data_IF_511084099778
#
_entry.id   IF_511084099778
#
_cell.length_a   1.000
_cell.length_b   1.000
_cell.length_c   1.000
_cell.angle_alpha   90.00
_cell.angle_beta   90.00
_cell.angle_gamma   90.00
#
_symmetry.space_group_name_H-M   'P 1'
#
loop_
_entity.id
_entity.type
_entity.pdbx_description
1 polymer ?
#
# COMPACT_ATOMS: atom_id res chain seq x y z
N UNK A 1 23.69 29.42 12.24
CA UNK A 1 23.54 28.13 11.88
C UNK A 1 22.20 27.55 11.09
N UNK A 2 22.08 27.88 9.73
CA UNK A 2 20.81 27.01 9.47
C UNK A 2 20.68 25.62 9.15
N UNK A 3 19.76 25.03 9.51
CA UNK A 3 19.09 23.93 9.66
C UNK A 3 18.05 23.96 8.32
N UNK A 4 18.83 23.35 7.15
CA UNK A 4 18.55 22.78 6.28
C UNK A 4 17.05 21.56 6.33
N UNK A 5 16.30 21.89 6.54
CA UNK A 5 15.34 20.11 6.92
C UNK A 5 15.38 19.75 5.46
N UNK A 6 15.70 18.60 5.19
CA UNK A 6 15.78 18.19 3.83
C UNK A 6 14.40 17.34 3.83
N UNK A 7 13.24 17.28 2.97
CA UNK A 7 11.86 17.08 2.76
C UNK A 7 12.18 16.07 1.09
N UNK A 8 12.46 15.17 1.79
CA UNK A 8 12.18 13.68 0.52
C UNK A 8 10.89 13.47 0.72
N UNK A 9 10.13 13.97 -0.36
CA UNK A 9 8.58 13.76 -0.39
C UNK A 9 8.81 12.38 -1.69
N UNK A 10 8.80 11.57 -1.59
CA UNK A 10 9.07 10.33 -2.72
C UNK A 10 7.37 9.52 -2.58
N UNK A 11 6.58 10.87 -3.40
CA UNK A 11 5.22 9.85 -3.78
C UNK A 11 5.48 8.58 -4.96
N UNK A 12 5.68 7.41 -4.36
CA UNK A 12 4.92 6.00 -5.11
C UNK A 12 3.80 5.97 -5.14
N UNK A 13 2.41 5.86 -6.06
CA UNK A 13 0.82 5.46 -6.35
C UNK A 13 1.16 4.34 -6.66
N UNK A 14 0.71 3.56 -5.28
CA UNK A 14 0.19 2.04 -5.86
C UNK A 14 -1.56 2.13 -6.08
N UNK A 15 -1.85 1.55 -7.05
CA UNK A 15 -3.11 1.09 -7.41
C UNK A 15 -3.69 0.02 -7.45
N UNK A 16 -4.46 -0.92 -6.53
CA UNK A 16 -5.30 -2.37 -5.69
C UNK A 16 -6.12 -2.27 -6.79
N UNK A 17 -6.53 -3.31 -7.95
CA UNK A 17 -7.71 -3.05 -8.86
C UNK A 17 -8.00 -4.93 -8.64
N UNK A 18 -8.91 -4.41 -8.42
CA UNK A 18 -9.96 -5.65 -8.28
C UNK A 18 -11.20 -5.98 -9.28
N UNK A 19 -10.70 -7.17 -9.88
CA UNK A 19 -12.00 -7.57 -11.24
C UNK A 19 -12.75 -8.50 -10.89
N UNK A 20 -13.60 -8.61 -10.85
CA UNK A 20 -15.08 -9.50 -10.67
C UNK A 20 -15.81 -9.50 -11.84
N UNK A 21 -16.41 -10.93 -12.32
CA UNK A 21 -17.32 -10.89 -12.97
C UNK A 21 -18.55 -9.90 -12.81
N UNK A 22 -18.95 -9.80 -13.97
CA UNK A 22 -20.19 -8.18 -13.66
C UNK A 22 -21.42 -8.77 -13.26
N UNK A 23 -21.91 -9.45 -12.21
CA UNK A 23 -23.33 -9.25 -11.84
C UNK A 23 -24.16 -8.30 -12.02
N UNK A 24 -25.10 -7.90 -12.45
CA UNK A 24 -25.74 -6.74 -12.66
C UNK A 24 -26.63 -6.41 -11.94
N UNK A 25 -26.56 -5.10 -11.21
CA UNK A 25 -27.74 -4.74 -10.22
C UNK A 25 -27.70 -3.27 -10.29
N UNK A 26 -28.22 -2.42 -10.78
CA UNK A 26 -29.40 -1.68 -10.47
C UNK A 26 -29.50 -0.83 -9.29
N UNK A 27 -29.56 0.30 -9.85
CA UNK A 27 -31.06 1.16 -9.27
C UNK A 27 -29.79 2.59 -8.29
N UNK A 28 -29.42 3.31 -8.46
CA UNK A 28 -28.92 4.62 -7.53
C UNK A 28 -30.25 4.88 -6.26
N UNK A 29 -29.61 4.89 -4.90
CA UNK A 29 -30.04 5.51 -4.37
C UNK A 29 -28.90 6.48 -3.29
N UNK A 30 -28.88 7.80 -3.52
CA UNK A 30 -28.24 8.97 -2.73
C UNK A 30 -28.59 9.11 -1.86
N UNK A 31 -27.92 7.92 -0.30
CA UNK A 31 -28.49 8.21 0.99
C UNK A 31 -27.85 8.85 1.50
N UNK A 32 -27.23 10.10 2.28
CA UNK A 32 -26.73 11.17 2.60
C UNK A 32 -26.13 10.51 4.14
N UNK A 33 -24.67 10.16 4.59
CA UNK A 33 -24.49 9.22 5.01
C UNK A 33 -23.92 10.05 6.46
N UNK A 34 -24.05 9.93 7.71
CA UNK A 34 -24.31 10.38 8.85
C UNK A 34 -23.02 10.33 9.44
N UNK A 35 -22.46 11.62 9.80
CA UNK A 35 -21.22 11.36 10.65
C UNK A 35 -20.92 10.79 11.70
N UNK A 36 -20.55 9.56 12.33
CA UNK A 36 -20.41 9.28 13.52
C UNK A 36 -18.76 8.37 13.72
N UNK A 37 -18.80 9.07 14.75
CA UNK A 37 -17.30 8.94 15.10
C UNK A 37 -16.67 8.14 15.39
N UNK A 38 -15.81 6.90 15.51
CA UNK A 38 -15.69 5.68 15.53
C UNK A 38 -14.55 5.21 15.86
N UNK A 39 -13.31 4.76 16.60
CA UNK A 39 -12.11 4.54 17.62
C UNK A 39 -11.62 3.43 16.82
N UNK A 40 -11.69 3.09 15.51
CA UNK A 40 -11.28 2.38 14.50
C UNK A 40 -11.26 3.16 12.85
N UNK A 41 -10.59 3.68 12.96
CA UNK A 41 -10.55 4.74 11.24
C UNK A 41 -11.24 3.49 10.44
N UNK A 42 -12.02 3.49 10.06
CA UNK A 42 -13.56 2.91 8.82
C UNK A 42 -13.41 3.59 7.67
N UNK A 43 -13.47 3.61 6.61
CA UNK A 43 -13.29 4.26 5.42
C UNK A 43 -13.97 3.70 4.36
N UNK A 44 -15.37 3.61 3.47
CA UNK A 44 -15.74 2.76 2.80
C UNK A 44 -16.54 3.70 1.43
N UNK A 45 -16.50 2.98 0.43
CA UNK A 45 -16.67 3.87 -1.01
C UNK A 45 -18.36 2.77 -1.03
N UNK A 46 -18.76 1.73 -0.24
CA UNK A 46 -19.58 1.21 -0.89
C UNK A 46 -19.20 -0.09 -1.96
N UNK A 47 -17.77 -0.63 -2.13
CA UNK A 47 -17.73 -1.28 -3.19
C UNK A 47 -16.54 -2.10 -2.38
N UNK A 48 -15.90 -0.83 -1.87
CA UNK A 48 -14.23 -1.09 -0.64
C UNK A 48 -14.43 -0.98 0.18
N UNK A 49 -14.16 -1.39 1.72
CA UNK A 49 -13.70 -0.93 2.94
C UNK A 49 -12.53 -1.62 3.74
N UNK A 50 -11.59 -0.14 3.97
CA UNK A 50 -10.28 -0.10 5.00
C UNK A 50 -10.90 0.15 6.38
N UNK A 51 -10.88 -0.97 6.97
CA UNK A 51 -10.73 -0.86 8.62
C UNK A 51 -8.69 -0.88 9.15
N UNK A 52 -9.07 0.31 9.86
CA UNK A 52 -7.77 0.50 10.62
C UNK A 52 -7.60 0.58 11.98
N UNK A 53 -6.87 -0.52 12.84
CA UNK A 53 -6.23 -0.87 13.89
C UNK A 53 -5.50 -0.06 13.98
N UNK A 54 -5.16 1.22 14.99
CA UNK A 54 -4.21 1.94 15.40
C UNK A 54 -3.60 1.95 15.94
N UNK A 55 -4.10 1.04 17.62
CA UNK A 55 -3.04 0.25 18.69
C UNK A 55 -2.22 -0.73 17.71
N UNK A 56 -2.80 -1.71 17.06
CA UNK A 56 -2.13 -2.44 16.37
C UNK A 56 -1.26 -1.96 15.02
N UNK A 57 -1.71 -0.59 14.68
CA UNK A 57 -0.54 -0.52 13.47
C UNK A 57 -1.00 -1.21 12.17
N UNK A 58 -2.19 -1.81 11.99
CA UNK A 58 -2.63 -2.78 11.03
C UNK A 58 -3.81 -1.94 10.28
N UNK A 59 -4.05 -2.55 9.18
CA UNK A 59 -4.93 -2.54 8.77
C UNK A 59 -5.90 -3.85 7.53
N UNK A 60 -6.91 -3.30 7.68
CA UNK A 60 -8.00 -4.42 6.66
C UNK A 60 -8.69 -3.96 5.57
N UNK A 61 -8.54 -4.38 4.36
CA UNK A 61 -9.34 -4.17 2.91
C UNK A 61 -10.21 -5.17 2.96
N UNK A 62 -11.06 -4.90 2.56
CA UNK A 62 -12.80 -5.41 2.86
C UNK A 62 -13.58 -5.79 1.46
N UNK A 63 -14.08 -6.21 0.79
CA UNK A 63 -14.97 -6.38 -0.17
C UNK A 63 -16.65 -6.11 0.63
N UNK A 64 -17.00 -4.94 0.14
CA UNK A 64 -18.11 -5.13 1.07
C UNK A 64 -19.33 -6.42 0.37
N UNK A 65 -19.21 -6.28 -1.17
CA UNK A 65 -20.27 -7.45 -1.31
C UNK A 65 -20.13 -8.70 -0.70
N UNK A 66 -19.10 -8.75 -0.41
CA UNK A 66 -18.99 -10.47 0.28
C UNK A 66 -18.55 -10.09 1.76
N UNK A 67 -18.63 -9.11 2.37
CA UNK A 67 -17.82 -8.75 3.59
C UNK A 67 -16.98 -9.87 4.13
N UNK A 68 -16.22 -9.63 2.82
CA UNK A 68 -14.57 -10.95 3.28
C UNK A 68 -13.55 -10.20 3.20
N UNK A 69 -12.69 -9.86 3.57
CA UNK A 69 -11.10 -9.35 3.59
C UNK A 69 -10.83 -9.88 2.81
N UNK A 70 -9.98 -9.09 1.73
CA UNK A 70 -9.01 -10.04 0.68
C UNK A 70 -7.56 -9.68 0.84
N UNK A 71 -7.56 -8.01 2.21
CA UNK A 71 -6.00 -8.03 2.44
C UNK A 71 -6.77 -7.77 3.70
N UNK A 72 -5.35 -8.85 4.94
CA UNK A 72 -5.82 -8.95 6.40
C UNK A 72 -4.66 -8.33 7.09
N UNK A 73 -4.63 -8.01 8.45
CA UNK A 73 -3.53 -7.53 9.01
C UNK A 73 -2.47 -7.00 9.00
N UNK A 74 -2.78 -6.49 7.57
CA UNK A 74 -1.73 -5.59 6.83
C UNK A 74 -0.83 -4.42 7.66
N UNK A 75 0.47 -4.50 8.20
CA UNK A 75 1.23 -3.30 8.39
C UNK A 75 2.03 -2.64 7.54
N UNK A 76 2.80 -1.22 7.68
CA UNK A 76 3.43 -0.34 6.75
C UNK A 76 4.60 -0.92 7.31
N UNK A 77 5.91 -0.92 6.42
CA UNK A 77 7.17 -1.09 6.49
C UNK A 77 8.17 -0.72 5.85
N UNK A 78 9.06 0.38 6.43
CA UNK A 78 9.84 1.52 5.83
C UNK A 78 11.28 0.43 6.35
N UNK A 79 12.42 -0.04 5.82
CA UNK A 79 13.62 0.06 5.95
C UNK A 79 14.32 1.21 5.09
N UNK A 80 15.36 1.84 6.09
CA UNK A 80 16.59 3.09 5.53
C UNK A 80 17.68 2.19 5.84
N UNK A 81 18.76 2.91 5.43
CA UNK A 81 20.08 2.54 6.20
C UNK A 81 20.69 4.24 5.80
N UNK A 82 21.77 3.84 6.49
CA UNK A 82 22.63 5.21 6.94
C UNK A 82 22.75 6.45 4.91
N UNK A 83 23.21 7.07 4.98
CA UNK A 83 23.41 7.92 3.71
C UNK A 83 24.75 7.46 3.89
N UNK A 84 25.15 7.52 2.16
CA UNK A 84 26.92 7.17 1.98
C UNK A 84 26.90 8.10 1.12
N UNK A 85 27.99 9.20 0.67
CA UNK A 85 28.65 9.72 0.13
C UNK A 85 28.86 8.67 -1.31
N UNK A 86 28.93 8.85 -2.49
CA UNK A 86 29.47 8.25 -3.56
C UNK A 86 31.00 8.08 -3.40
N UNK A 87 32.06 8.71 -2.43
CA UNK A 87 33.29 8.48 -2.42
C UNK A 87 33.37 7.66 -1.06
N UNK A 88 32.13 7.23 -0.82
CA UNK A 88 32.24 6.03 0.31
C UNK A 88 31.85 4.65 0.04
N UNK A 89 31.43 4.78 -1.31
CA UNK A 89 31.08 3.45 -2.55
C UNK A 89 32.38 2.72 -2.65
N UNK A 90 32.52 1.48 -2.46
CA UNK A 90 33.75 1.03 -2.91
C UNK A 90 33.31 0.10 -4.10
N UNK A 91 33.96 -0.48 -4.91
CA UNK A 91 33.97 -1.37 -6.22
C UNK A 91 33.46 -2.79 -5.44
N UNK A 92 32.63 -3.27 -5.86
CA UNK A 92 31.87 -4.06 -5.09
C UNK A 92 30.75 -3.80 -4.19
N UNK A 93 30.48 -2.83 -3.54
CA UNK A 93 29.49 -2.47 -2.53
C UNK A 93 28.44 -2.68 -3.17
N UNK A 94 27.19 -3.47 -2.54
CA UNK A 94 25.69 -3.11 -2.94
C UNK A 94 24.66 -1.99 -2.14
N UNK A 95 23.70 -1.65 -2.95
CA UNK A 95 22.76 -0.98 -2.48
C UNK A 95 22.51 -1.24 -1.14
N UNK A 96 22.74 -2.39 -1.04
CA UNK A 96 22.07 -3.56 0.59
C UNK A 96 22.83 -3.93 1.71
N UNK A 97 23.99 -3.01 0.95
CA UNK A 97 25.27 -3.43 2.15
C UNK A 97 25.29 -2.09 3.48
N UNK A 98 25.58 -3.30 4.71
CA UNK A 98 25.92 -2.36 6.09
C UNK A 98 24.22 -2.62 6.28
N UNK A 99 24.05 -1.47 7.95
CA UNK A 99 22.97 -2.12 9.21
C UNK A 99 21.72 -1.03 8.19
N UNK A 100 20.47 -1.12 8.94
CA UNK A 100 19.67 -1.24 7.95
C UNK A 100 18.50 -0.91 9.20
N UNK A 101 17.94 0.33 9.15
CA UNK A 101 16.63 0.53 10.32
C UNK A 101 15.66 -0.17 10.06
N UNK A 102 14.79 -0.79 10.75
CA UNK A 102 13.07 -1.18 9.90
C UNK A 102 12.38 -0.20 11.08
N UNK A 103 11.27 0.45 10.02
CA UNK A 103 9.90 1.47 11.06
C UNK A 103 8.83 0.41 10.45
N UNK A 104 8.61 0.11 11.53
CA UNK A 104 7.00 -0.37 11.70
C UNK A 104 5.81 -0.30 11.96
N UNK A 105 4.54 -0.44 11.31
CA UNK A 105 3.31 0.53 11.81
C UNK A 105 3.45 -0.16 13.04
N UNK A 106 3.07 -1.26 13.27
CA UNK A 106 2.71 -2.29 14.30
C UNK A 106 3.60 -1.97 15.73
N UNK A 107 4.84 -1.24 15.22
CA UNK A 107 5.95 -1.00 16.51
C UNK A 107 5.93 0.60 16.98
N UNK A 108 5.03 1.50 16.28
CA UNK A 108 4.75 2.93 16.07
C UNK A 108 3.67 3.19 17.30
N UNK A 109 3.79 4.66 17.79
CA UNK A 109 2.65 5.31 17.87
C UNK A 109 1.94 5.69 16.63
N UNK A 110 0.73 5.15 16.78
CA UNK A 110 -0.29 5.91 15.50
C UNK A 110 -1.88 6.62 15.72
N UNK A 111 -1.71 7.30 14.79
CA UNK A 111 -2.93 8.19 14.86
C UNK A 111 -3.54 7.94 12.84
N UNK A 112 -4.63 8.47 12.87
CA UNK A 112 -5.54 8.76 11.71
C UNK A 112 -6.23 10.22 11.45
N UNK A 113 -5.87 10.44 10.38
CA UNK A 113 -6.40 11.73 9.79
C UNK A 113 -7.04 11.52 8.46
N UNK A 114 -8.01 12.04 8.60
CA UNK A 114 -9.14 11.92 7.31
C UNK A 114 -9.03 13.44 6.57
N UNK A 115 -9.28 12.82 4.90
CA UNK A 115 -9.16 14.24 4.02
C UNK A 115 -10.45 13.71 2.96
N UNK A 116 -10.65 14.76 1.97
CA UNK A 116 -11.26 14.64 0.72
C UNK A 116 -9.95 14.95 0.03
N UNK A 117 -9.65 13.27 -0.93
CA UNK A 117 -8.10 14.03 -1.70
C UNK A 117 -8.17 13.90 -3.31
N UNK A 118 -7.89 15.08 -4.17
CA UNK A 118 -8.00 15.51 -5.37
C UNK A 118 -6.63 14.82 -6.17
N UNK A 119 -6.31 14.05 -7.18
CA UNK A 119 -5.76 13.41 -7.51
C UNK A 119 -5.82 13.03 -9.33
N UNK A 120 -4.95 12.73 -10.00
CA UNK A 120 -5.21 12.60 -11.55
C UNK A 120 -6.35 11.15 -11.56
N UNK A 121 -6.77 10.60 -10.42
CA UNK A 121 -7.73 9.82 -10.64
C UNK A 121 -9.13 10.04 -10.03
N UNK A 122 -8.99 11.63 -9.48
CA UNK A 122 -10.58 12.39 -9.03
C UNK A 122 -10.02 12.19 -8.10
N UNK A 123 -11.75 12.36 -7.04
CA UNK A 123 -11.95 13.50 -6.20
C UNK A 123 -12.46 12.07 -5.25
N UNK A 124 -11.62 11.41 -4.32
CA UNK A 124 -11.80 10.55 -3.29
C UNK A 124 -11.63 10.85 -2.20
N UNK A 125 -12.50 10.39 -0.73
CA UNK A 125 -12.17 10.21 0.25
C UNK A 125 -11.18 9.16 0.97
N UNK A 126 -9.89 9.88 1.85
CA UNK A 126 -8.88 9.55 1.72
C UNK A 126 -8.70 9.51 3.52
N UNK A 127 -8.15 8.37 3.94
CA UNK A 127 -7.76 8.23 5.55
C UNK A 127 -6.42 7.91 5.07
N UNK A 128 -4.98 8.76 6.15
CA UNK A 128 -4.04 8.68 6.17
C UNK A 128 -3.82 7.63 7.89
N UNK A 129 -3.01 7.21 7.58
CA UNK A 129 -2.03 5.99 8.89
C UNK A 129 -1.06 6.85 9.46
N UNK A 130 -0.75 7.51 10.29
CA UNK A 130 0.07 8.22 10.33
C UNK A 130 1.21 7.68 11.85
N UNK A 131 2.16 6.76 11.49
CA UNK A 131 3.11 6.31 12.40
C UNK A 131 4.43 7.14 12.75
N UNK A 132 4.20 7.15 14.08
CA UNK A 132 5.18 8.24 14.56
C UNK A 132 6.73 7.28 15.65
N UNK A 133 7.47 6.81 15.49
CA UNK A 133 8.85 6.04 15.90
C UNK A 133 9.86 7.64 16.71
N UNK A 134 8.98 7.82 17.89
CA UNK A 134 9.46 8.79 18.59
C UNK A 134 9.93 10.00 18.04
N UNK A 135 11.15 10.45 18.33
CA UNK A 135 11.95 11.62 17.43
C UNK A 135 12.66 11.19 16.01
N UNK A 136 12.68 9.89 16.11
CA UNK A 136 13.94 9.36 14.73
C UNK A 136 12.82 9.58 13.06
N UNK A 137 11.53 9.12 13.37
CA UNK A 137 10.75 9.19 12.20
C UNK A 137 9.39 9.62 12.12
N UNK A 138 9.16 9.96 11.15
CA UNK A 138 7.24 9.70 11.09
C UNK A 138 7.19 9.19 9.89
N UNK A 139 6.28 8.09 9.52
CA UNK A 139 5.56 7.88 8.25
C UNK A 139 4.17 7.93 8.27
N UNK A 140 3.85 8.29 7.01
CA UNK A 140 2.61 8.42 6.91
C UNK A 140 1.97 7.95 5.57
N UNK A 141 1.12 7.14 5.81
CA UNK A 141 0.40 6.00 4.70
C UNK A 141 -0.65 6.75 4.63
N UNK A 142 -1.71 7.13 3.45
CA UNK A 142 -2.79 7.73 2.44
C UNK A 142 -3.34 6.86 1.65
N UNK A 143 -4.16 6.25 2.40
CA UNK A 143 -5.59 5.48 1.18
C UNK A 143 -6.94 6.06 0.90
N UNK A 144 -6.86 5.71 -0.46
CA UNK A 144 -8.02 6.57 -1.12
C UNK A 144 -8.77 5.77 -1.63
N UNK A 145 -10.12 6.07 -1.32
CA UNK A 145 -11.08 5.37 -2.43
C UNK A 145 -12.06 6.32 -2.46
N UNK A 146 -11.76 5.90 -4.09
CA UNK A 146 -13.02 7.25 -4.88
C UNK A 146 -14.71 6.25 -5.07
N UNK A 147 -15.63 7.39 -5.35
CA UNK A 147 -16.71 6.46 -5.95
C UNK A 147 -16.92 6.01 -7.09
N UNK A 148 -17.47 4.52 -6.71
CA UNK A 148 -18.08 3.84 -7.96
C UNK A 148 -16.43 2.89 -8.32
N UNK A 149 -15.18 2.90 -7.53
CA UNK A 149 -14.20 2.11 -7.88
C UNK A 149 -13.94 0.76 -7.10
N UNK A 150 -13.20 0.16 -7.67
CA UNK A 150 -12.81 -1.10 -7.05
C UNK A 150 -11.60 -1.54 -6.66
N UNK A 151 -11.18 0.15 -6.37
CA UNK A 151 -9.66 -0.16 -5.92
C UNK A 151 -9.48 0.83 -4.93
N UNK A 152 -7.87 0.66 -4.15
CA UNK A 152 -7.44 1.40 -3.24
C UNK A 152 -6.41 2.45 -3.89
N UNK A 153 -6.23 3.64 -3.98
CA UNK A 153 -4.96 3.84 -4.04
C UNK A 153 -4.38 4.91 -2.91
N UNK A 154 -3.01 3.97 -2.84
CA UNK A 154 -2.16 4.33 -1.50
C UNK A 154 -0.94 4.50 -2.30
N UNK A 155 -0.62 6.42 -1.29
CA UNK A 155 0.32 6.93 -1.70
C UNK A 155 1.10 7.38 0.20
N UNK A 156 2.31 7.68 0.11
CA UNK A 156 2.84 7.37 1.47
C UNK A 156 3.80 8.57 1.32
N UNK A 157 4.18 9.47 2.43
CA UNK A 157 5.42 10.02 2.77
C UNK A 157 6.59 9.71 4.20
N UNK A 158 7.89 9.75 4.42
CA UNK A 158 8.24 9.61 5.32
C UNK A 158 8.95 11.07 5.88
N UNK A 159 9.14 11.21 7.02
CA UNK A 159 9.73 12.21 7.59
C UNK A 159 11.27 11.33 8.26
N UNK A 160 12.33 11.80 7.86
CA UNK A 160 13.82 11.44 8.45
C UNK A 160 13.32 13.20 9.60
N UNK A 161 13.64 12.06 11.21
CA UNK A 161 13.43 13.18 12.47
C UNK A 161 15.19 13.19 13.20
N UNK A 162 15.93 12.51 12.77
CA UNK A 162 16.89 12.13 13.16
C UNK A 162 18.15 13.26 12.58
N UNK A 163 19.41 13.18 13.12
CA UNK A 163 20.18 14.44 12.46
C UNK A 163 21.19 13.91 11.52
N UNK A 164 20.88 13.20 11.31
CA UNK A 164 22.09 12.45 10.00
C UNK A 164 21.22 11.68 9.03
N UNK A 165 21.49 12.17 7.94
CA UNK A 165 21.07 11.72 6.53
C UNK A 165 20.75 10.50 6.78
N UNK A 166 19.53 9.42 5.95
CA UNK A 166 19.20 8.38 5.56
C UNK A 166 18.92 8.46 4.08
N UNK A 167 18.72 6.98 3.71
CA UNK A 167 18.66 6.76 2.19
C UNK A 167 17.45 5.43 2.32
N UNK A 168 16.44 5.74 1.41
CA UNK A 168 15.34 4.69 1.93
C UNK A 168 15.93 3.56 1.23
N UNK A 169 15.54 2.28 1.39
CA UNK A 169 15.58 1.32 0.89
C UNK A 169 14.57 0.36 0.22
N UNK A 170 13.52 0.28 1.06
CA UNK A 170 12.35 -0.59 1.15
C UNK A 170 10.92 0.14 1.88
N UNK A 171 10.12 0.66 1.15
CA UNK A 171 8.98 0.31 1.85
C UNK A 171 7.70 -0.58 1.13
N UNK A 172 7.04 -1.29 2.04
CA UNK A 172 5.94 -2.40 1.99
C UNK A 172 4.48 -1.67 2.53
N UNK A 173 3.93 -0.95 1.82
CA UNK A 173 2.39 -0.34 2.35
C UNK A 173 1.58 -1.37 2.57
N UNK A 174 2.13 -2.92 2.17
CA UNK A 174 1.37 -4.09 2.23
C UNK A 174 2.26 -5.31 3.02
N UNK A 175 2.78 -5.38 3.95
CA UNK A 175 3.17 -6.27 4.79
C UNK A 175 2.24 -7.26 5.42
N UNK A 176 1.76 -8.53 4.66
CA UNK A 176 1.09 -9.28 5.11
C UNK A 176 1.37 -10.49 4.87
N UNK A 177 0.68 -11.94 5.54
CA UNK A 177 0.67 -12.87 5.41
C UNK A 177 -0.68 -13.68 4.97
N UNK A 178 -1.67 -12.83 5.00
CA UNK A 178 -3.26 -12.80 4.76
C UNK A 178 -3.65 -12.39 3.28
N UNK A 179 -3.06 -12.62 2.15
CA UNK A 179 -4.15 -12.09 1.15
C UNK A 179 -5.18 -13.20 0.56
N UNK A 180 -6.14 -12.16 0.54
CA UNK A 180 -7.62 -13.25 -0.12
C UNK A 180 -7.97 -14.45 1.61
N UNK A 181 -7.76 -14.32 2.77
CA UNK A 181 -7.71 -15.46 3.60
C UNK A 181 -9.09 -16.29 3.51
N UNK A 182 -10.13 -15.92 2.99
CA UNK A 182 -11.13 -16.89 3.24
C UNK A 182 -11.22 -18.02 1.74
N UNK A 183 -9.99 -18.01 0.80
CA UNK A 183 -9.82 -18.33 -0.42
C UNK A 183 -9.23 -19.46 -0.38
N UNK A 184 -9.78 -20.44 -1.54
CA UNK A 184 -8.37 -21.69 -1.35
C UNK A 184 -7.32 -21.24 -2.47
N UNK A 185 -6.46 -21.15 -2.04
CA UNK A 185 -5.17 -21.11 -2.58
C UNK A 185 -4.17 -22.45 -3.54
N UNK A 186 -5.11 -23.39 -3.66
CA UNK A 186 -4.57 -24.41 -4.81
C UNK A 186 -4.41 -24.17 -6.06
N UNK A 187 -5.13 -23.90 -6.68
CA UNK A 187 -4.59 -23.25 -7.69
C UNK A 187 -4.54 -22.01 -8.07
N UNK A 188 -3.56 -21.47 -7.29
CA UNK A 188 -2.65 -19.75 -7.24
C UNK A 188 -2.21 -19.83 -8.37
N UNK A 189 -2.44 -18.50 -9.12
CA UNK A 189 -1.47 -18.43 -10.66
C UNK A 189 -1.22 -16.79 -10.38
N UNK A 190 0.18 -16.51 -10.09
CA UNK A 190 0.90 -15.10 -9.98
C UNK A 190 1.45 -14.90 -11.78
N UNK A 191 1.20 -13.68 -12.41
CA UNK A 191 1.64 -13.33 -13.29
C UNK A 191 2.67 -11.65 -12.92
N UNK A 192 3.86 -11.42 -13.15
CA UNK A 192 4.89 -10.87 -12.64
C UNK A 192 4.40 -9.36 -14.11
N UNK A 193 4.24 -8.37 -13.58
CA UNK A 193 4.83 -7.28 -14.93
C UNK A 193 6.17 -6.38 -14.92
N UNK A 194 7.06 -6.97 -15.40
CA UNK A 194 8.46 -6.49 -15.54
C UNK A 194 8.49 -5.64 -16.35
N UNK A 195 8.67 -4.23 -16.12
CA UNK A 195 8.89 -3.02 -17.33
C UNK A 195 9.32 -3.29 -18.40
N UNK A 196 8.06 -2.91 -19.34
CA UNK A 196 8.29 -2.15 -20.81
C UNK A 196 9.41 -3.27 -21.56
N UNK A 197 9.98 -3.84 -21.06
CA UNK A 197 10.71 -4.85 -22.00
C UNK A 197 11.29 -6.48 -21.97
N UNK A 198 10.24 -6.88 -20.95
CA UNK A 198 10.68 -8.34 -20.96
C UNK A 198 9.05 -8.87 -20.85
N UNK A 199 8.83 -10.26 -20.92
CA UNK A 199 7.59 -11.06 -21.38
C UNK A 199 7.30 -11.60 -19.78
N UNK A 200 5.89 -10.69 -19.71
CA UNK A 200 5.39 -11.39 -18.26
C UNK A 200 5.46 -13.29 -18.39
N UNK A 201 5.28 -13.29 -17.54
CA UNK A 201 5.40 -15.12 -16.97
C UNK A 201 4.74 -15.20 -15.74
N UNK A 202 4.20 -16.29 -16.23
CA UNK A 202 2.95 -16.87 -15.57
C UNK A 202 3.56 -18.41 -14.02
N UNK A 203 3.75 -17.86 -12.77
CA UNK A 203 4.16 -18.33 -11.67
C UNK A 203 3.41 -19.50 -11.39
N UNK A 204 3.33 -20.61 -10.88
CA UNK A 204 2.55 -21.44 -10.05
C UNK A 204 3.31 -21.64 -8.43
N UNK A 205 3.47 -20.74 -8.14
CA UNK A 205 4.77 -20.40 -7.14
C UNK A 205 4.23 -19.94 -5.74
N UNK A 206 4.95 -19.96 -4.69
CA UNK A 206 4.00 -19.26 -3.17
C UNK A 206 4.65 -18.24 -3.36
N UNK A 207 6.08 -17.72 -3.94
CA UNK A 207 7.00 -16.40 -3.69
C UNK A 207 7.22 -16.05 -4.90
N UNK A 208 6.85 -14.84 -5.47
CA UNK A 208 7.24 -14.10 -6.56
C UNK A 208 8.07 -12.83 -6.59
N UNK A 209 9.06 -12.38 -6.97
CA UNK A 209 9.45 -11.41 -7.24
C UNK A 209 8.82 -10.29 -8.50
N UNK A 210 8.64 -9.29 -8.50
CA UNK A 210 7.93 -8.43 -9.55
C UNK A 210 8.63 -7.26 -9.40
N UNK A 211 8.81 -6.67 -10.76
CA UNK A 211 9.59 -4.98 -10.41
C UNK A 211 8.59 -4.08 -10.39
N UNK A 212 7.33 -4.23 -11.11
CA UNK A 212 6.34 -3.24 -10.64
C UNK A 212 4.86 -3.93 -10.63
N UNK A 213 4.14 -4.66 -10.89
CA UNK A 213 3.15 -5.13 -11.20
C UNK A 213 2.93 -6.64 -10.56
N UNK A 214 1.97 -6.88 -9.83
CA UNK A 214 1.74 -8.60 -9.64
C UNK A 214 -0.01 -8.75 -9.87
N UNK A 215 -0.39 -9.17 -10.41
CA UNK A 215 -1.03 -10.13 -10.58
C UNK A 215 -1.70 -11.31 -9.85
N UNK A 216 -2.08 -11.73 -8.98
CA UNK A 216 -2.75 -12.44 -7.94
C UNK A 216 -3.92 -12.64 -8.33
N UNK A 217 -3.83 -14.19 -9.49
CA UNK A 217 -5.16 -15.34 -9.95
C UNK A 217 -5.80 -15.86 -9.10
N UNK A 218 -6.65 -16.38 -8.34
CA UNK A 218 -7.33 -17.71 -8.03
C UNK A 218 -8.48 -18.27 -8.84
N UNK A 219 -7.69 -19.04 -9.65
CA UNK A 219 -8.75 -20.18 -10.29
C UNK A 219 -10.15 -20.91 -9.61
N UNK A 220 -10.89 -20.20 -8.76
CA UNK A 220 -11.87 -20.86 -8.56
C UNK A 220 -13.08 -20.78 -9.55
N UNK A 221 -13.78 -22.22 -9.60
CA UNK A 221 -14.46 -22.49 -10.90
C UNK A 221 -16.03 -21.87 -10.47
N UNK A 222 -16.42 -21.34 -9.28
CA UNK A 222 -17.38 -20.89 -9.42
C UNK A 222 -17.32 -19.44 -8.83
N UNK A 223 -16.37 -19.23 -8.07
CA UNK A 223 -16.13 -17.64 -7.85
C UNK A 223 -14.71 -17.03 -8.31
N UNK A 224 -14.18 -16.81 -9.50
CA UNK A 224 -12.78 -16.25 -9.81
C UNK A 224 -12.69 -15.13 -8.75
N UNK A 225 -11.02 -15.60 -8.40
CA UNK A 225 -10.52 -13.83 -7.38
C UNK A 225 -9.54 -13.25 -8.13
N UNK A 226 -9.59 -11.82 -8.37
CA UNK A 226 -7.97 -11.69 -8.87
C UNK A 226 -8.11 -10.21 -7.83
N UNK A 227 -6.99 -9.63 -7.64
CA UNK A 227 -6.03 -8.58 -7.04
C UNK A 227 -4.54 -8.56 -7.53
N UNK A 228 -4.69 -6.90 -8.27
CA UNK A 228 -3.81 -6.37 -9.20
C UNK A 228 -3.35 -5.51 -7.86
N UNK A 229 -1.84 -5.48 -7.56
CA UNK A 229 -1.01 -5.03 -6.90
C UNK A 229 -0.07 -4.04 -7.65
N UNK A 230 0.25 -3.18 -7.86
CA UNK A 230 0.90 -2.59 -9.02
C UNK A 230 1.63 -0.77 -9.09
N UNK A 231 2.45 -0.25 -9.27
CA UNK A 231 2.46 1.28 -9.29
C UNK A 231 2.37 1.74 -10.33
N UNK A 232 1.24 2.66 -10.32
CA UNK A 232 0.83 3.18 -11.31
C UNK A 232 1.74 4.45 -12.10
N UNK A 233 2.74 4.79 -11.55
CA UNK A 233 3.39 5.80 -12.10
C UNK A 233 4.65 5.55 -12.13
N UNK A 234 5.38 5.13 -13.66
CA UNK A 234 6.68 5.53 -14.12
C UNK A 234 6.09 6.05 -15.49
N UNK A 235 6.72 7.47 -15.17
CA UNK A 235 7.13 8.08 -15.79
C UNK A 235 8.32 7.81 -15.57
N UNK A 236 9.23 6.70 -16.50
CA UNK A 236 10.50 6.33 -15.92
C UNK A 236 11.19 7.01 -17.15
N UNK A 237 12.10 8.11 -15.72
CA UNK A 237 12.85 9.46 -16.38
C UNK A 237 12.75 10.08 -17.67
N UNK A 238 11.97 11.67 -16.91
CA UNK A 238 12.39 12.80 -18.03
C UNK A 238 12.95 13.36 -17.12
#
# INVERSE_FOLDING_TARGET
MLKKVFYSSFVSCMALVFALPLAAQSKENAAKLPAEEVAVGTLSNGLVELRMDTQAGTYDLIDVARNEAFVKDAEVVLTVASYRELVDVKEGDSEGDGPSRVYRSSAASNRTESEFFTSALGTGRAVTLISTFGQDAELRVRFTLYPGQRFVDVGWTCRNGGVEPVRLRRMSVMHTDQILPASNHSDLKMLNGDSGGRMNRLFVHEKIRAENNILYFIADRDQPRSLVMGGLTYADYR
#
